data_IF_924183112433
#
_entry.id   IF_924183112433
#
_cell.length_a   1.000
_cell.length_b   1.000
_cell.length_c   1.000
_cell.angle_alpha   90.00
_cell.angle_beta   90.00
_cell.angle_gamma   90.00
#
_symmetry.space_group_name_H-M   'P 1'
#
loop_
_entity.id
_entity.type
_entity.pdbx_description
1 polymer ?
#
# COMPACT_ATOMS: atom_id res chain seq x y z
N UNK A 1 -7.84 -5.76 42.27
CA UNK A 1 -6.71 -4.72 41.60
C UNK A 1 -6.91 -3.26 41.62
N UNK A 2 -5.90 -2.91 42.43
CA UNK A 2 -5.70 -1.44 42.65
C UNK A 2 -6.26 -0.59 41.16
N UNK A 3 -7.17 0.36 41.27
CA UNK A 3 -7.00 1.62 40.43
C UNK A 3 -5.93 2.15 39.67
N UNK A 4 -4.66 1.80 40.33
CA UNK A 4 -3.34 2.34 39.51
C UNK A 4 -3.18 0.79 38.72
N UNK A 5 -3.31 0.12 38.67
CA UNK A 5 -2.67 -0.88 38.16
C UNK A 5 -3.53 -1.18 36.82
N UNK A 6 -5.06 -0.68 36.70
CA UNK A 6 -5.95 -0.64 35.75
C UNK A 6 -5.72 0.70 34.43
N UNK A 7 -4.96 1.58 35.13
CA UNK A 7 -4.53 3.08 34.50
C UNK A 7 -3.53 2.88 33.65
N UNK A 8 -2.55 1.76 34.31
CA UNK A 8 -1.31 1.47 33.88
C UNK A 8 -1.51 0.48 32.79
N UNK A 9 -1.84 -0.52 32.94
CA UNK A 9 -2.72 -1.16 31.77
C UNK A 9 -3.38 -0.63 30.57
N UNK A 10 -4.54 0.90 31.21
CA UNK A 10 -4.84 0.97 29.82
C UNK A 10 -3.74 1.81 29.19
N UNK A 11 -2.98 2.38 29.62
CA UNK A 11 -2.04 3.89 29.45
C UNK A 11 -1.33 2.96 28.53
N UNK A 12 -0.34 1.53 28.85
CA UNK A 12 0.02 0.93 28.03
C UNK A 12 -0.54 0.17 26.67
N UNK A 13 -1.73 -0.05 26.96
CA UNK A 13 -2.65 -0.76 25.87
C UNK A 13 -2.85 0.15 24.39
N UNK A 14 -3.24 1.48 25.27
CA UNK A 14 -3.25 2.77 24.36
C UNK A 14 -1.81 3.15 23.29
N UNK A 15 -0.66 3.11 24.23
CA UNK A 15 0.45 3.58 24.04
C UNK A 15 0.45 2.56 22.79
N UNK A 16 0.86 1.37 23.28
CA UNK A 16 1.09 0.23 22.11
C UNK A 16 0.01 0.27 20.58
N UNK A 17 -1.07 0.50 20.65
CA UNK A 17 -1.93 1.14 19.81
C UNK A 17 -1.39 1.65 18.81
N UNK A 18 -1.08 3.14 19.29
CA UNK A 18 -0.50 4.06 18.64
C UNK A 18 0.50 4.04 18.13
N UNK A 19 1.71 3.01 18.22
CA UNK A 19 2.77 3.26 18.14
C UNK A 19 2.85 2.32 16.99
N UNK A 20 1.57 1.06 17.03
CA UNK A 20 1.58 0.42 15.93
C UNK A 20 0.91 1.52 14.60
N UNK A 21 0.24 2.17 14.95
CA UNK A 21 -0.58 2.59 13.57
C UNK A 21 0.09 3.74 13.39
N UNK A 22 0.98 4.18 13.88
CA UNK A 22 2.51 4.99 13.35
C UNK A 22 3.03 4.28 12.55
N UNK A 23 3.62 3.50 13.31
CA UNK A 23 4.44 2.20 12.15
C UNK A 23 4.36 2.30 11.07
N UNK A 24 2.56 1.76 10.97
CA UNK A 24 1.88 1.51 9.48
C UNK A 24 1.98 2.10 8.84
N UNK A 25 1.62 3.45 8.94
CA UNK A 25 1.31 5.21 8.45
C UNK A 25 2.72 5.67 7.94
N UNK A 26 3.99 5.06 8.56
CA UNK A 26 5.12 5.38 7.87
C UNK A 26 5.79 4.42 6.91
N UNK A 27 5.34 3.09 7.23
CA UNK A 27 5.90 1.76 6.20
C UNK A 27 5.09 1.99 4.90
N UNK A 28 3.95 2.90 4.75
CA UNK A 28 3.29 3.20 3.49
C UNK A 28 4.01 3.78 2.69
N UNK A 29 5.19 4.87 3.74
CA UNK A 29 5.37 6.18 2.84
C UNK A 29 6.87 5.43 2.61
N UNK A 30 7.52 4.49 3.27
CA UNK A 30 8.98 4.10 2.74
C UNK A 30 8.96 3.73 1.20
N UNK A 31 9.53 3.96 0.15
CA UNK A 31 9.57 3.71 -1.35
C UNK A 31 10.81 1.94 -1.00
N UNK A 32 9.94 1.26 -1.05
CA UNK A 32 10.56 -0.31 -1.04
C UNK A 32 11.32 -0.26 -2.19
N UNK A 33 12.77 -0.97 -1.03
CA UNK A 33 13.73 -1.11 -2.03
C UNK A 33 13.64 -1.53 -3.12
N UNK A 34 13.86 -0.96 -4.25
CA UNK A 34 13.98 -1.81 -5.85
C UNK A 34 14.58 -3.24 -5.48
N UNK A 35 13.72 -4.26 -5.29
CA UNK A 35 14.15 -5.59 -5.90
C UNK A 35 14.70 -5.05 -6.84
N UNK A 36 15.63 -6.10 -7.10
CA UNK A 36 16.75 -6.52 -8.47
C UNK A 36 15.24 -7.05 -9.62
N UNK A 37 14.84 -6.33 -9.82
CA UNK A 37 13.90 -7.05 -11.63
C UNK A 37 14.81 -7.46 -12.37
N UNK A 38 14.45 -8.52 -13.23
CA UNK A 38 15.17 -8.88 -14.55
C UNK A 38 14.14 -7.45 -15.58
N UNK A 39 14.83 -6.56 -15.56
CA UNK A 39 14.51 -5.67 -16.52
C UNK A 39 14.29 -5.84 -17.84
N UNK A 40 16.08 -6.46 -18.06
CA UNK A 40 16.24 -6.36 -19.57
C UNK A 40 15.06 -7.30 -20.98
N UNK A 41 14.19 -7.47 -20.01
CA UNK A 41 13.33 -8.48 -21.32
C UNK A 41 12.09 -8.73 -20.95
N UNK A 42 11.36 -7.67 -20.00
CA UNK A 42 10.12 -7.09 -19.78
C UNK A 42 9.14 -6.61 -20.49
N UNK A 43 8.65 -7.05 -21.32
CA UNK A 43 7.59 -5.97 -22.38
C UNK A 43 7.30 -4.58 -21.78
N UNK A 44 7.07 -3.60 -23.16
CA UNK A 44 7.15 -2.05 -22.48
C UNK A 44 4.85 -2.15 -21.97
N UNK A 45 5.04 -2.23 -20.67
CA UNK A 45 3.69 -2.13 -19.80
C UNK A 45 3.34 -0.74 -19.34
N UNK A 46 2.41 0.09 -20.79
CA UNK A 46 2.09 1.61 -20.17
C UNK A 46 1.02 1.96 -18.79
N UNK A 47 0.80 0.72 -18.18
CA UNK A 47 -0.08 0.37 -17.18
C UNK A 47 0.88 1.05 -15.75
N UNK A 48 2.06 -0.18 -16.03
CA UNK A 48 2.99 -0.02 -14.88
C UNK A 48 3.97 1.79 -14.79
N UNK A 49 4.00 2.24 -15.62
CA UNK A 49 4.18 3.77 -16.14
C UNK A 49 3.38 4.84 -15.52
N UNK A 50 2.03 4.62 -15.65
CA UNK A 50 0.91 5.05 -15.18
C UNK A 50 1.07 5.12 -13.80
N UNK A 51 1.01 3.59 -12.77
CA UNK A 51 0.83 3.73 -11.52
C UNK A 51 2.18 4.38 -10.66
N UNK A 52 3.45 3.90 -11.41
CA UNK A 52 4.13 4.62 -10.88
C UNK A 52 4.09 6.86 -10.62
N UNK A 53 3.74 6.90 -11.96
CA UNK A 53 3.09 8.74 -11.48
C UNK A 53 2.25 8.83 -10.38
N UNK A 54 0.94 7.42 -10.75
CA UNK A 54 0.25 7.74 -9.21
C UNK A 54 0.75 7.85 -8.19
N UNK A 55 1.59 7.21 -8.01
CA UNK A 55 2.17 7.18 -6.25
C UNK A 55 2.73 8.81 -5.94
N UNK A 56 3.14 9.79 -6.94
CA UNK A 56 3.82 10.49 -6.68
C UNK A 56 2.31 11.98 -6.60
N UNK A 57 1.23 11.62 -6.69
CA UNK A 57 0.20 12.35 -6.57
C UNK A 57 -0.21 12.85 -5.46
N UNK A 58 -0.56 13.87 -4.68
CA UNK A 58 -1.30 13.81 -3.75
C UNK A 58 -2.70 14.46 -3.59
N UNK A 59 -2.82 14.54 -4.42
CA UNK A 59 -4.41 14.98 -4.40
C UNK A 59 -4.91 13.68 -5.05
N UNK A 60 -6.55 13.44 -5.14
CA UNK A 60 -7.11 12.27 -5.80
C UNK A 60 -7.34 12.80 -7.12
N UNK A 61 -7.06 11.76 -8.09
CA UNK A 61 -7.42 11.69 -9.34
C UNK A 61 -7.63 10.54 -9.68
N UNK A 62 -9.02 10.62 -10.86
CA UNK A 62 -9.78 9.54 -11.19
C UNK A 62 -9.07 8.41 -12.34
N UNK A 63 -8.05 8.83 -12.55
CA UNK A 63 -7.44 8.37 -13.71
C UNK A 63 -6.00 7.51 -13.31
N UNK A 64 -6.04 7.69 -11.75
CA UNK A 64 -5.07 6.96 -10.87
C UNK A 64 -5.91 5.26 -10.79
N UNK A 65 -7.23 6.16 -9.69
CA UNK A 65 -8.39 4.92 -9.07
C UNK A 65 -8.53 4.05 -10.74
N UNK A 66 -8.71 4.34 -11.87
CA UNK A 66 -9.07 3.47 -13.30
C UNK A 66 -7.66 2.93 -13.17
N UNK A 67 -6.09 3.59 -13.55
CA UNK A 67 -5.43 2.69 -13.69
C UNK A 67 -5.36 1.37 -12.24
N UNK A 68 -5.71 1.65 -11.35
CA UNK A 68 -5.55 0.83 -10.30
C UNK A 68 -6.77 -0.33 -10.51
N UNK A 69 -7.86 -0.15 -10.66
CA UNK A 69 -9.02 -1.17 -10.89
C UNK A 69 -8.52 -2.05 -12.32
N UNK A 70 -7.96 -1.71 -13.08
CA UNK A 70 -7.48 -2.34 -14.03
C UNK A 70 -6.33 -3.23 -13.80
N UNK A 71 -5.27 -2.51 -12.67
CA UNK A 71 -4.19 -3.20 -12.27
C UNK A 71 -4.90 -4.77 -11.70
N UNK A 72 -5.78 -4.16 -10.64
CA UNK A 72 -6.46 -5.59 -10.09
C UNK A 72 -7.07 -6.21 -10.74
N UNK A 73 -7.79 -5.60 -12.41
CA UNK A 73 -8.08 -7.04 -12.64
C UNK A 73 -7.54 -8.09 -13.73
N UNK A 74 -6.41 -7.53 -13.81
CA UNK A 74 -5.18 -8.22 -14.43
C UNK A 74 -4.64 -9.12 -13.58
N UNK A 75 -4.05 -8.62 -11.82
CA UNK A 75 -3.72 -9.34 -11.15
C UNK A 75 -4.37 -10.69 -10.50
N UNK A 76 -5.95 -10.56 -10.43
CA UNK A 76 -7.12 -11.25 -10.46
C UNK A 76 -7.69 -12.74 -11.52
N UNK A 77 -6.89 -12.32 -12.55
CA UNK A 77 -6.22 -13.56 -13.96
C UNK A 77 -8.23 -13.09 -14.39
N UNK A 78 -9.10 -11.95 -14.13
CA UNK A 78 -10.11 -11.59 -14.52
C UNK A 78 -9.96 -11.47 -16.30
N UNK A 79 -9.37 -11.06 -17.02
CA UNK A 79 -8.71 -10.90 -18.43
C UNK A 79 -8.61 -12.20 -19.26
N UNK A 80 -8.26 -13.25 -18.62
CA UNK A 80 -7.88 -14.66 -18.81
C UNK A 80 -8.89 -15.37 -20.04
N UNK A 81 -10.54 -14.87 -19.43
CA UNK A 81 -11.90 -15.14 -19.79
C UNK A 81 -12.23 -14.83 -21.21
N UNK A 82 -11.62 -14.75 -21.83
CA UNK A 82 -11.99 -14.91 -23.39
C UNK A 82 -11.62 -15.35 -24.49
N UNK A 83 -12.78 -16.92 -24.71
CA UNK A 83 -12.99 -18.18 -25.42
C UNK A 83 -12.38 -17.31 -26.77
#
# INVERSE_FOLDING_TARGET
MSRSARIAGVALAGGLLMATAIAIAVDERKPAAPLPSPTDLAPYDPLRDELARCRTLTMPDSGCDAAWEEHRRRFLGREDDRP
#
